data_IF_553389221952
#
_entry.id   IF_553389221952
#
_cell.length_a   1.000
_cell.length_b   1.000
_cell.length_c   1.000
_cell.angle_alpha   90.00
_cell.angle_beta   90.00
_cell.angle_gamma   90.00
#
_symmetry.space_group_name_H-M   'P 1'
#
loop_
_entity.id
_entity.type
_entity.pdbx_description
1 polymer ?
#
# COMPACT_ATOMS: atom_id res chain seq x y z
N UNK A 1 -9.31 -46.75 -58.74
CA UNK A 1 -8.42 -47.82 -59.32
C UNK A 1 -7.20 -46.73 -58.51
N UNK A 2 -6.38 -47.92 -57.84
CA UNK A 2 -5.12 -47.43 -56.21
C UNK A 2 -4.14 -48.59 -57.63
N UNK A 3 -3.53 -47.61 -57.27
CA UNK A 3 -2.28 -48.35 -57.73
C UNK A 3 -0.86 -48.19 -56.59
N UNK A 4 -0.47 -49.58 -55.85
CA UNK A 4 0.42 -49.64 -54.93
C UNK A 4 1.70 -49.14 -54.97
N UNK A 5 2.19 -48.83 -53.89
CA UNK A 5 3.75 -49.12 -54.01
C UNK A 5 5.03 -48.33 -53.99
N UNK A 6 5.54 -47.20 -53.36
CA UNK A 6 6.51 -46.52 -53.10
C UNK A 6 6.66 -46.28 -51.56
N UNK A 7 8.28 -47.30 -51.31
CA UNK A 7 8.85 -47.02 -49.72
C UNK A 7 8.91 -45.92 -49.13
N UNK A 8 8.65 -45.25 -48.20
CA UNK A 8 9.01 -44.03 -47.81
C UNK A 8 10.37 -44.50 -47.11
N UNK A 9 11.41 -43.63 -47.40
CA UNK A 9 13.14 -43.43 -46.66
C UNK A 9 12.87 -43.10 -45.49
N UNK A 10 13.87 -43.76 -44.51
CA UNK A 10 13.44 -43.35 -43.59
C UNK A 10 13.54 -42.27 -42.64
N UNK A 11 14.31 -40.61 -43.50
CA UNK A 11 14.30 -39.46 -43.61
C UNK A 11 13.14 -39.21 -42.64
N UNK A 12 11.91 -39.34 -43.42
CA UNK A 12 10.81 -38.56 -43.07
C UNK A 12 9.58 -39.15 -41.35
N UNK A 13 10.76 -39.74 -40.99
CA UNK A 13 9.59 -40.14 -39.60
C UNK A 13 10.14 -38.68 -38.78
N UNK A 14 9.23 -38.20 -38.42
CA UNK A 14 9.27 -36.35 -37.59
C UNK A 14 9.44 -37.07 -36.04
N UNK A 15 8.87 -38.16 -35.71
CA UNK A 15 9.10 -38.46 -34.47
C UNK A 15 10.33 -38.33 -33.68
N UNK A 16 11.21 -38.55 -34.18
CA UNK A 16 12.71 -38.23 -33.77
C UNK A 16 13.07 -37.28 -33.07
N UNK A 17 12.53 -35.72 -33.67
CA UNK A 17 13.09 -34.73 -33.10
C UNK A 17 12.00 -34.04 -31.85
N UNK A 18 10.90 -34.66 -31.50
CA UNK A 18 10.09 -34.80 -30.03
C UNK A 18 10.57 -35.66 -29.35
N UNK A 19 11.59 -35.09 -28.34
CA UNK A 19 11.80 -35.93 -27.26
C UNK A 19 10.60 -36.46 -26.23
N UNK A 20 10.29 -37.53 -26.77
CA UNK A 20 9.11 -37.88 -25.63
C UNK A 20 9.46 -39.51 -25.77
N UNK A 21 9.99 -40.16 -25.16
CA UNK A 21 10.15 -41.89 -25.06
C UNK A 21 10.69 -42.64 -26.53
N UNK A 22 11.98 -42.41 -26.20
CA UNK A 22 13.06 -43.09 -27.21
C UNK A 22 13.69 -44.32 -26.11
N UNK A 23 13.39 -45.37 -26.48
CA UNK A 23 14.12 -46.64 -25.58
C UNK A 23 15.30 -46.65 -25.01
N UNK A 24 16.13 -45.82 -26.16
CA UNK A 24 17.45 -45.01 -25.37
C UNK A 24 17.99 -44.41 -24.21
N UNK A 25 16.82 -43.77 -23.78
CA UNK A 25 16.97 -42.90 -22.30
C UNK A 25 16.60 -43.41 -21.53
N UNK A 26 16.82 -45.02 -21.35
CA UNK A 26 16.22 -45.66 -20.30
C UNK A 26 17.33 -46.19 -19.92
N UNK A 27 18.58 -46.71 -20.84
CA UNK A 27 19.74 -47.22 -20.54
C UNK A 27 20.43 -46.24 -20.10
N UNK A 28 20.72 -46.67 -18.33
CA UNK A 28 21.73 -45.54 -16.94
C UNK A 28 22.69 -45.59 -17.38
N UNK A 29 23.28 -44.54 -17.06
CA UNK A 29 24.59 -44.25 -17.29
C UNK A 29 25.65 -44.77 -15.74
N UNK A 30 26.90 -45.68 -16.44
CA UNK A 30 27.10 -45.94 -15.19
C UNK A 30 28.20 -45.12 -14.42
N UNK A 31 27.61 -44.51 -12.98
CA UNK A 31 28.22 -44.07 -12.46
C UNK A 31 29.78 -44.71 -12.03
N UNK A 32 30.84 -43.43 -12.43
CA UNK A 32 31.61 -43.57 -11.47
C UNK A 32 31.87 -43.65 -10.22
N UNK A 33 32.88 -44.13 -9.57
CA UNK A 33 32.41 -44.19 -7.72
C UNK A 33 33.27 -42.82 -7.68
N UNK A 34 32.82 -41.84 -7.22
CA UNK A 34 33.54 -41.33 -6.41
C UNK A 34 34.54 -41.47 -5.07
N UNK A 35 36.06 -41.02 -4.84
CA UNK A 35 37.03 -41.64 -3.61
C UNK A 35 36.44 -41.42 -2.22
N UNK A 36 36.63 -42.45 -1.61
CA UNK A 36 35.99 -42.34 -0.32
C UNK A 36 36.63 -41.70 0.18
N UNK A 37 35.82 -40.59 1.31
CA UNK A 37 35.90 -40.51 2.44
C UNK A 37 36.31 -41.16 3.75
N UNK A 38 37.21 -41.32 4.30
CA UNK A 38 37.95 -42.29 5.02
C UNK A 38 36.85 -42.25 6.52
N UNK A 39 37.37 -43.37 6.89
CA UNK A 39 36.20 -43.75 7.82
C UNK A 39 35.95 -43.29 9.22
N UNK A 40 35.49 -42.74 9.56
CA UNK A 40 34.99 -41.90 11.23
C UNK A 40 34.48 -43.02 11.54
N UNK A 41 34.66 -43.72 12.44
CA UNK A 41 33.64 -44.58 13.77
C UNK A 41 32.84 -43.80 14.16
N UNK A 42 31.81 -44.74 13.80
CA UNK A 42 30.45 -44.44 14.65
C UNK A 42 30.90 -45.03 15.78
N UNK A 43 30.78 -44.19 16.92
CA UNK A 43 30.22 -44.86 18.37
C UNK A 43 29.17 -45.84 18.63
N UNK A 44 28.91 -47.04 19.22
CA UNK A 44 27.68 -47.22 19.07
C UNK A 44 26.86 -46.59 20.10
N UNK A 45 24.71 -46.83 20.25
CA UNK A 45 24.41 -45.82 20.87
C UNK A 45 24.00 -46.80 22.02
N UNK A 46 24.74 -45.34 22.74
CA UNK A 46 24.49 -44.95 24.28
C UNK A 46 22.96 -44.52 24.85
N UNK A 47 22.82 -45.42 26.38
CA UNK A 47 21.32 -44.34 26.36
C UNK A 47 20.38 -43.18 26.76
N UNK A 48 19.70 -42.64 26.96
CA UNK A 48 19.49 -41.21 26.99
C UNK A 48 18.80 -40.71 28.60
N UNK A 49 20.46 -39.84 28.79
CA UNK A 49 20.39 -39.82 30.44
C UNK A 49 19.07 -38.86 30.89
N UNK A 50 18.32 -39.81 31.85
CA UNK A 50 17.46 -39.49 32.88
C UNK A 50 17.55 -37.83 32.83
N UNK A 51 16.53 -37.31 33.78
CA UNK A 51 16.36 -35.78 33.47
C UNK A 51 17.44 -35.61 35.17
N UNK A 52 18.54 -34.81 34.81
CA UNK A 52 19.31 -34.74 36.11
C UNK A 52 18.55 -33.42 36.76
N UNK A 53 17.71 -33.42 37.73
CA UNK A 53 17.47 -32.15 39.20
C UNK A 53 18.55 -31.29 38.96
N UNK A 54 19.20 -30.06 38.17
CA UNK A 54 19.89 -29.26 39.17
C UNK A 54 19.05 -28.04 39.62
N UNK A 55 18.13 -27.41 40.86
CA UNK A 55 18.35 -26.82 41.29
C UNK A 55 19.01 -25.75 41.15
N UNK A 56 18.62 -24.76 40.71
CA UNK A 56 19.92 -23.64 40.72
C UNK A 56 18.27 -22.16 40.77
N UNK A 57 18.06 -21.84 41.78
CA UNK A 57 17.28 -20.86 42.71
C UNK A 57 16.60 -19.74 41.45
N UNK A 58 15.79 -20.06 40.54
CA UNK A 58 15.51 -18.68 39.79
C UNK A 58 14.71 -17.44 41.14
N UNK A 59 15.39 -16.31 41.10
CA UNK A 59 14.89 -15.28 41.63
C UNK A 59 13.48 -15.24 41.03
N UNK A 60 12.83 -14.51 42.28
CA UNK A 60 11.46 -14.11 41.36
C UNK A 60 11.80 -13.17 40.63
N UNK A 61 11.62 -13.22 39.20
CA UNK A 61 12.17 -12.39 38.27
C UNK A 61 10.76 -11.30 39.05
N UNK A 62 11.26 -9.82 39.43
CA UNK A 62 10.39 -8.68 39.30
C UNK A 62 9.10 -8.66 38.69
N UNK A 63 8.09 -8.83 39.36
CA UNK A 63 6.75 -8.76 38.72
C UNK A 63 6.80 -7.65 37.14
N UNK A 64 6.86 -8.20 35.73
CA UNK A 64 6.20 -7.45 34.79
C UNK A 64 5.44 -6.80 34.74
N UNK A 65 5.71 -5.40 34.83
CA UNK A 65 4.49 -4.26 34.92
C UNK A 65 3.59 -4.37 33.90
N UNK A 66 2.44 -4.98 34.96
CA UNK A 66 1.03 -5.10 33.85
C UNK A 66 1.15 -4.42 32.53
N UNK A 67 0.71 -4.20 31.61
CA UNK A 67 0.68 -3.40 30.66
C UNK A 67 -0.57 -2.48 31.27
N UNK A 68 0.09 -1.10 31.64
CA UNK A 68 -1.05 -0.35 32.06
C UNK A 68 -2.08 -0.03 31.13
N UNK A 69 -3.66 -0.19 31.93
CA UNK A 69 -4.45 -0.70 30.25
C UNK A 69 -4.15 0.48 29.53
N UNK A 70 -4.37 0.67 28.08
CA UNK A 70 -3.90 1.64 27.39
C UNK A 70 -5.18 2.28 27.38
N UNK A 71 -5.17 3.87 27.97
CA UNK A 71 -6.35 4.47 27.93
C UNK A 71 -7.46 4.03 26.75
N UNK A 72 -8.26 3.40 26.78
CA UNK A 72 -9.20 3.31 25.97
C UNK A 72 -9.79 4.03 25.62
N UNK A 73 -10.03 4.11 24.05
CA UNK A 73 -10.19 5.32 22.99
C UNK A 73 -11.62 6.26 23.46
N UNK A 74 -11.28 6.87 23.73
CA UNK A 74 -12.08 8.30 24.30
C UNK A 74 -13.06 8.54 23.39
N UNK A 75 -14.22 7.98 23.23
CA UNK A 75 -14.93 8.01 22.26
C UNK A 75 -15.57 9.51 22.38
N UNK A 76 -15.00 10.47 22.20
CA UNK A 76 -15.70 12.25 22.37
C UNK A 76 -16.96 11.49 21.33
N UNK A 77 -18.30 12.13 22.56
CA UNK A 77 -19.49 12.45 21.73
C UNK A 77 -19.56 13.22 20.31
N UNK A 78 -20.46 12.95 19.60
CA UNK A 78 -20.84 14.32 18.19
C UNK A 78 -21.08 15.41 18.92
N UNK A 79 -21.67 15.58 19.90
CA UNK A 79 -21.85 16.55 20.93
C UNK A 79 -20.99 17.26 21.81
N UNK A 80 -19.95 16.64 22.07
CA UNK A 80 -18.47 17.27 22.75
C UNK A 80 -17.72 17.84 21.49
N UNK A 81 -17.95 17.30 20.26
CA UNK A 81 -16.90 17.70 19.22
C UNK A 81 -17.88 18.67 18.83
N UNK A 82 -18.71 19.14 18.61
CA UNK A 82 -19.87 20.30 18.03
C UNK A 82 -19.22 21.69 18.67
N UNK A 83 -19.47 21.19 20.47
CA UNK A 83 -19.35 22.45 21.29
C UNK A 83 -18.16 23.16 21.04
N UNK A 84 -16.58 21.88 21.05
CA UNK A 84 -15.47 22.27 20.86
C UNK A 84 -15.04 22.82 19.11
N UNK A 85 -16.21 22.86 18.35
CA UNK A 85 -16.41 23.89 17.17
C UNK A 85 -17.14 24.87 16.90
N UNK A 86 -17.86 25.21 18.29
CA UNK A 86 -18.95 26.57 18.45
C UNK A 86 -17.37 27.56 19.41
N UNK A 87 -16.47 27.16 19.95
CA UNK A 87 -15.48 27.61 20.78
C UNK A 87 -14.37 27.99 19.54
N UNK A 88 -14.57 27.32 18.16
CA UNK A 88 -13.35 27.93 17.41
C UNK A 88 -13.77 28.99 16.74
N UNK A 89 -12.65 30.54 16.27
CA UNK A 89 -13.00 30.99 15.96
C UNK A 89 -13.73 30.78 14.41
N UNK A 90 -14.96 31.57 13.98
CA UNK A 90 -15.66 30.99 13.13
C UNK A 90 -14.90 31.85 11.44
N UNK A 91 -14.27 32.78 11.61
CA UNK A 91 -13.00 32.56 10.38
C UNK A 91 -12.19 31.62 10.09
N UNK A 92 -11.80 31.00 10.95
CA UNK A 92 -10.57 29.90 10.38
C UNK A 92 -11.88 28.30 10.06
N UNK A 93 -12.50 28.84 10.71
CA UNK A 93 -13.92 27.14 10.05
C UNK A 93 -14.50 28.03 8.70
N UNK A 94 -14.87 29.30 8.39
CA UNK A 94 -15.02 29.81 6.79
C UNK A 94 -13.83 29.31 5.98
N UNK A 95 -12.66 30.13 6.32
CA UNK A 95 -11.38 29.46 5.35
C UNK A 95 -11.14 28.55 5.38
N UNK A 96 -11.67 27.28 5.92
CA UNK A 96 -11.57 26.38 5.90
C UNK A 96 -12.12 25.70 4.98
N UNK A 97 -13.39 26.26 5.01
CA UNK A 97 -14.55 25.49 3.84
C UNK A 97 -14.66 26.14 2.24
N UNK A 98 -13.54 27.83 2.94
CA UNK A 98 -13.26 28.37 1.45
C UNK A 98 -12.53 27.32 0.69
N UNK A 99 -10.65 26.93 1.62
CA UNK A 99 -10.59 25.91 0.56
C UNK A 99 -11.15 25.02 0.11
N UNK A 100 -11.45 24.22 0.84
CA UNK A 100 -12.67 23.01 0.18
C UNK A 100 -13.42 23.34 -0.94
N UNK A 101 -13.87 24.96 -0.98
CA UNK A 101 -15.18 24.92 -2.53
C UNK A 101 -14.09 25.85 -3.51
N UNK A 102 -12.89 26.08 -3.10
CA UNK A 102 -11.82 25.93 -4.09
C UNK A 102 -11.50 25.17 -4.91
N UNK A 103 -11.30 23.48 -3.90
CA UNK A 103 -11.06 22.64 -4.44
C UNK A 103 -11.93 21.93 -5.13
N UNK A 104 -13.63 21.71 -4.44
CA UNK A 104 -14.73 21.58 -5.71
C UNK A 104 -14.26 22.56 -7.08
N UNK A 105 -14.38 23.39 -6.49
CA UNK A 105 -14.45 24.86 -7.97
C UNK A 105 -13.33 24.24 -9.14
N UNK A 106 -12.38 23.09 -8.77
CA UNK A 106 -11.16 22.65 -9.27
C UNK A 106 -11.53 22.15 -10.91
N UNK A 107 -12.44 21.52 -10.57
CA UNK A 107 -12.86 20.76 -12.34
C UNK A 107 -14.07 21.93 -12.92
N UNK A 108 -14.60 22.86 -13.02
CA UNK A 108 -15.55 23.74 -13.62
C UNK A 108 -14.87 24.83 -14.06
N UNK A 109 -13.65 25.24 -13.08
CA UNK A 109 -12.28 26.26 -13.51
C UNK A 109 -11.23 25.59 -14.41
N UNK A 110 -11.72 24.21 -14.65
CA UNK A 110 -10.05 24.04 -15.50
C UNK A 110 -8.60 24.17 -14.76
N UNK A 111 -8.89 23.79 -13.40
CA UNK A 111 -7.77 23.70 -12.38
C UNK A 111 -7.38 25.32 -11.61
N UNK A 112 -8.09 26.22 -12.61
CA UNK A 112 -7.52 27.50 -12.59
C UNK A 112 -7.76 27.92 -10.73
N UNK A 113 -8.85 27.33 -10.03
CA UNK A 113 -9.07 27.49 -8.21
C UNK A 113 -8.34 27.02 -7.57
N UNK A 114 -8.04 25.68 -8.08
CA UNK A 114 -7.17 25.25 -7.35
C UNK A 114 -5.74 25.73 -7.32
N UNK A 115 -5.09 26.45 -8.58
CA UNK A 115 -3.98 26.82 -8.28
C UNK A 115 -4.19 28.06 -6.96
N UNK A 116 -5.59 29.16 -7.06
CA UNK A 116 -5.78 29.76 -6.31
C UNK A 116 -5.74 29.09 -4.87
N UNK A 117 -5.96 28.23 -4.59
CA UNK A 117 -6.23 27.22 -3.57
C UNK A 117 -4.73 27.29 -3.14
N UNK A 118 -3.92 26.56 -4.10
CA UNK A 118 -2.72 25.95 -3.68
C UNK A 118 -1.64 27.23 -2.91
N UNK A 119 -1.60 28.29 -3.81
CA UNK A 119 -1.25 29.35 -3.11
C UNK A 119 -1.98 30.28 -1.80
N UNK A 120 -2.80 30.00 -1.53
CA UNK A 120 -3.44 30.50 -0.27
C UNK A 120 -3.28 29.64 0.81
N UNK A 121 -2.95 27.82 0.59
CA UNK A 121 -2.55 27.00 2.03
C UNK A 121 -0.85 26.56 1.78
N UNK A 122 -0.07 27.65 0.49
CA UNK A 122 1.52 27.44 0.60
C UNK A 122 1.96 28.90 1.83
N UNK A 123 2.76 28.14 1.82
CA UNK A 123 3.71 29.18 3.31
C UNK A 123 3.07 29.43 3.87
N UNK A 124 2.18 29.37 4.36
CA UNK A 124 0.97 29.77 5.60
C UNK A 124 1.34 28.70 6.79
N UNK A 125 1.66 29.56 8.22
CA UNK A 125 1.86 28.63 9.35
C UNK A 125 0.25 28.74 9.94
N UNK A 126 -0.31 27.62 10.29
CA UNK A 126 -1.49 27.56 10.75
C UNK A 126 -1.51 27.19 12.20
N UNK A 127 -1.77 28.57 12.99
CA UNK A 127 -2.00 27.84 14.25
C UNK A 127 -3.34 27.74 14.56
N UNK A 128 -3.75 26.69 14.62
CA UNK A 128 -5.21 26.54 14.90
C UNK A 128 -5.36 25.43 15.48
N UNK A 129 -6.57 24.99 16.14
CA UNK A 129 -7.01 23.81 16.95
C UNK A 129 -6.75 22.21 16.34
N UNK A 130 -5.99 21.38 17.04
CA UNK A 130 -5.99 19.81 16.07
C UNK A 130 -6.73 19.33 15.32
N UNK A 131 -8.40 19.83 15.68
CA UNK A 131 -9.25 19.45 14.84
C UNK A 131 -8.97 20.13 13.10
N UNK A 132 -8.67 21.86 13.21
CA UNK A 132 -8.34 22.01 11.58
C UNK A 132 -7.20 22.29 11.47
N UNK A 133 -6.13 21.77 12.30
CA UNK A 133 -4.95 21.57 11.58
C UNK A 133 -4.88 20.45 10.80
N UNK A 134 -5.69 19.35 10.85
CA UNK A 134 -6.26 17.67 10.69
C UNK A 134 -6.46 18.39 8.93
N UNK A 135 -7.33 19.43 8.97
CA UNK A 135 -8.25 19.62 7.83
C UNK A 135 -6.98 20.78 7.09
N UNK A 136 -6.52 21.24 7.43
CA UNK A 136 -5.24 21.64 6.37
C UNK A 136 -4.52 21.12 6.01
N UNK A 137 -3.97 20.50 6.90
CA UNK A 137 -3.01 19.38 6.15
C UNK A 137 -3.68 18.74 5.01
N UNK A 138 -4.62 18.03 5.32
CA UNK A 138 -5.30 17.00 4.47
C UNK A 138 -6.08 18.62 2.69
N UNK A 139 -6.41 19.29 3.35
CA UNK A 139 -6.25 20.29 2.24
C UNK A 139 -5.10 20.75 0.69
N UNK A 140 -3.92 21.13 2.09
CA UNK A 140 -2.58 21.33 1.24
C UNK A 140 -2.31 20.08 0.02
N UNK A 141 -2.26 18.88 1.16
CA UNK A 141 -1.96 17.12 0.36
C UNK A 141 -2.29 17.50 -0.70
N UNK A 142 -3.83 17.72 -0.72
CA UNK A 142 -4.80 17.20 -2.21
C UNK A 142 -4.24 17.98 -2.96
N UNK A 143 -4.20 19.42 -2.69
CA UNK A 143 -4.04 20.50 -3.76
C UNK A 143 -2.47 20.15 -4.22
N UNK A 144 -1.71 19.50 -3.59
CA UNK A 144 -0.05 19.41 -4.12
C UNK A 144 -0.53 18.27 -4.90
N UNK A 145 -1.16 17.17 -4.74
CA UNK A 145 -1.30 15.65 -5.44
C UNK A 145 -1.95 16.02 -6.20
N UNK A 146 -3.16 16.93 -6.50
CA UNK A 146 -3.81 17.14 -7.63
C UNK A 146 -3.04 18.20 -8.58
N UNK A 147 -2.23 19.04 -8.24
CA UNK A 147 -1.33 20.32 -9.09
C UNK A 147 0.11 18.79 -9.46
N UNK A 148 0.34 17.76 -9.11
CA UNK A 148 1.41 17.14 -9.43
C UNK A 148 0.94 16.62 -10.69
N UNK A 149 -0.25 15.81 -10.09
CA UNK A 149 -1.08 15.33 -11.19
C UNK A 149 -1.31 15.61 -12.32
N UNK A 150 -2.27 17.08 -12.10
CA UNK A 150 -2.50 17.74 -13.74
C UNK A 150 -1.25 18.12 -14.45
N UNK A 151 -0.03 18.58 -13.72
CA UNK A 151 1.16 18.42 -14.32
C UNK A 151 1.51 17.72 -15.65
N UNK A 152 1.67 16.34 -14.58
CA UNK A 152 1.61 14.79 -15.26
C UNK A 152 1.03 14.36 -16.19
N UNK A 153 -0.67 15.10 -16.24
CA UNK A 153 -1.75 14.47 -17.37
C UNK A 153 -1.49 15.19 -18.42
N UNK A 154 -1.14 16.36 -17.97
CA UNK A 154 -0.91 17.47 -18.94
C UNK A 154 0.07 17.04 -20.24
N UNK A 155 1.75 16.65 -19.60
CA UNK A 155 2.31 16.14 -20.29
C UNK A 155 2.33 14.87 -21.02
N UNK A 156 1.06 14.12 -20.17
CA UNK A 156 0.43 12.83 -20.90
C UNK A 156 -0.72 13.26 -22.15
N UNK A 157 -0.97 14.65 -22.28
CA UNK A 157 -1.92 14.28 -23.01
C UNK A 157 -1.27 14.28 -24.62
N UNK A 158 0.23 14.38 -24.89
CA UNK A 158 1.01 14.44 -25.96
C UNK A 158 0.70 13.06 -26.52
N UNK A 159 0.39 11.83 -26.05
CA UNK A 159 0.32 10.28 -26.06
C UNK A 159 -1.02 9.95 -25.97
N UNK A 160 -1.87 11.16 -25.68
CA UNK A 160 -3.94 11.04 -25.73
C UNK A 160 -4.14 10.33 -23.80
N UNK A 161 -2.84 9.42 -23.21
CA UNK A 161 -3.29 9.06 -22.06
C UNK A 161 -3.61 10.19 -21.26
N UNK A 162 -3.08 11.50 -21.27
CA UNK A 162 -3.79 12.52 -20.21
C UNK A 162 -4.53 12.85 -20.09
N UNK A 163 -5.47 12.26 -20.75
CA UNK A 163 -7.10 12.52 -20.75
C UNK A 163 -7.66 11.83 -19.73
N UNK A 164 -7.34 10.09 -19.99
CA UNK A 164 -8.20 9.48 -18.77
C UNK A 164 -6.92 9.62 -17.54
N UNK A 165 -5.97 10.43 -17.51
CA UNK A 165 -5.15 10.66 -16.19
C UNK A 165 -5.82 11.82 -15.34
N UNK A 166 -6.03 12.79 -16.24
CA UNK A 166 -7.26 13.73 -15.67
C UNK A 166 -8.19 13.89 -15.75
N UNK A 167 -8.80 12.97 -16.25
CA UNK A 167 -10.28 12.84 -15.76
C UNK A 167 -10.66 11.77 -14.47
N UNK A 168 -9.66 10.79 -14.40
CA UNK A 168 -9.28 10.09 -13.35
C UNK A 168 -9.40 11.42 -12.03
N UNK A 169 -7.83 12.39 -12.28
CA UNK A 169 -7.97 13.15 -11.07
C UNK A 169 -9.44 14.56 -11.03
N UNK A 170 -10.11 14.33 -11.74
CA UNK A 170 -11.33 15.43 -11.92
C UNK A 170 -11.99 14.56 -10.90
N UNK A 171 -12.38 12.93 -11.23
CA UNK A 171 -13.28 12.35 -10.27
C UNK A 171 -12.48 12.51 -8.55
N UNK A 172 -10.87 12.41 -8.66
CA UNK A 172 -10.53 12.08 -7.52
C UNK A 172 -10.45 13.13 -6.44
N UNK A 173 -10.20 14.51 -7.55
CA UNK A 173 -10.74 16.18 -6.97
C UNK A 173 -11.84 16.49 -6.06
N UNK A 174 -12.35 16.10 -6.50
CA UNK A 174 -14.15 16.27 -6.36
C UNK A 174 -14.40 15.51 -5.45
N UNK A 175 -14.23 14.40 -5.08
CA UNK A 175 -14.61 13.07 -4.11
C UNK A 175 -13.90 13.50 -2.92
N UNK A 176 -12.63 13.58 -2.46
CA UNK A 176 -11.31 14.25 -1.79
C UNK A 176 -11.90 15.74 -1.22
N UNK A 177 -12.07 16.59 -1.69
CA UNK A 177 -13.24 17.63 -1.82
C UNK A 177 -13.85 18.06 -0.77
N UNK A 178 -15.38 16.87 -1.51
CA UNK A 178 -16.29 16.20 -0.81
C UNK A 178 -16.29 15.63 0.21
N UNK A 179 -15.60 14.79 1.02
CA UNK A 179 -15.17 13.97 2.21
C UNK A 179 -14.77 14.83 2.79
N UNK A 180 -13.73 16.06 2.41
CA UNK A 180 -13.62 16.49 3.43
C UNK A 180 -14.38 17.77 3.98
N UNK A 181 -15.42 18.74 3.43
CA UNK A 181 -16.29 19.30 3.46
C UNK A 181 -17.40 18.51 4.68
N UNK A 182 -17.83 17.01 4.26
CA UNK A 182 -18.45 16.12 5.12
C UNK A 182 -18.03 16.07 6.72
N UNK A 183 -16.38 15.98 6.47
CA UNK A 183 -16.19 15.06 7.81
C UNK A 183 -16.04 16.80 8.44
N UNK A 184 -16.02 17.80 7.95
CA UNK A 184 -15.88 19.25 8.77
C UNK A 184 -17.39 19.89 9.18
N UNK A 185 -18.37 19.59 8.62
CA UNK A 185 -19.56 19.55 8.24
C UNK A 185 -20.25 18.66 9.78
N UNK A 186 -19.72 17.31 10.19
CA UNK A 186 -19.86 16.39 10.88
C UNK A 186 -18.74 16.69 12.86
N UNK A 187 -17.80 17.46 12.27
CA UNK A 187 -16.91 17.88 13.57
C UNK A 187 -16.53 16.54 13.53
N UNK A 188 -15.60 16.16 12.70
CA UNK A 188 -14.83 15.22 12.62
C UNK A 188 -13.25 16.01 12.22
N UNK A 189 -12.44 15.29 13.10
CA UNK A 189 -11.24 15.72 12.47
C UNK A 189 -10.89 15.05 11.16
N UNK A 190 -10.04 14.57 10.63
CA UNK A 190 -9.42 13.43 10.01
C UNK A 190 -8.15 12.89 10.23
N UNK A 191 -8.76 12.22 10.84
CA UNK A 191 -8.36 10.89 11.23
C UNK A 191 -6.70 10.73 10.81
N UNK A 192 -6.36 10.58 9.57
CA UNK A 192 -5.31 10.51 8.79
C UNK A 192 -4.98 11.41 7.58
N UNK A 193 -4.46 12.28 7.66
CA UNK A 193 -4.34 13.56 6.97
C UNK A 193 -3.41 13.29 5.75
N UNK A 194 -2.48 12.04 5.93
CA UNK A 194 -1.52 12.12 4.67
C UNK A 194 -2.15 10.68 3.96
N UNK A 195 -3.49 9.99 3.66
CA UNK A 195 -3.84 9.29 3.79
C UNK A 195 -3.97 9.67 1.57
N UNK A 196 -3.47 8.85 1.07
CA UNK A 196 -4.22 9.00 -0.33
C UNK A 196 -5.25 8.97 -0.77
N UNK A 197 -5.97 8.10 -0.46
CA UNK A 197 -7.62 7.55 -0.31
C UNK A 197 -8.65 8.54 1.52
N UNK A 198 -9.82 8.16 1.24
CA UNK A 198 -10.40 9.56 1.78
C UNK A 198 -10.52 8.92 3.29
#
# INVERSE_FOLDING_TARGET
>A
MAEPGEPRTPEDDFDDQVGFCSPQSVAGRPVEPEPAPEPVAHPAPEPEPEPRMEDAVREPEPPTPEPEPEPAPVFVSRAERRRALDEEPKDRLTWALTIYALILFAVPTLGFSAVLGLLAVTGRTVNASPFLLSHYVYQQRTLWTAAIAALVGLILIVVNLGIFVLFLLAVWTIARGAAGIWRLKNAQPISNPRTWFF
#
